data_IF_980112343100
#
_entry.id   IF_980112343100
#
_cell.length_a   1.000
_cell.length_b   1.000
_cell.length_c   1.000
_cell.angle_alpha   90.00
_cell.angle_beta   90.00
_cell.angle_gamma   90.00
#
_symmetry.space_group_name_H-M   'P 1'
#
loop_
_entity.id
_entity.type
_entity.pdbx_description
1 polymer ?
#
# COMPACT_ATOMS: atom_id res chain seq x y z
N UNK A 1 -15.90 -16.18 29.00
CA UNK A 1 -15.23 -16.30 27.70
C UNK A 1 -14.18 -14.66 27.40
N UNK A 2 -13.29 -14.85 27.89
CA UNK A 2 -12.17 -13.23 27.93
C UNK A 2 -12.17 -13.19 26.82
N UNK A 3 -12.36 -11.84 26.17
CA UNK A 3 -12.11 -11.31 25.06
C UNK A 3 -11.10 -10.88 24.64
N UNK A 4 -10.80 -11.72 23.91
CA UNK A 4 -9.04 -11.50 23.62
C UNK A 4 -8.77 -10.62 23.34
N UNK A 5 -7.23 -9.81 23.85
CA UNK A 5 -6.88 -8.47 23.99
C UNK A 5 -6.43 -7.74 22.94
N UNK A 6 -7.06 -6.85 22.45
CA UNK A 6 -6.97 -5.92 21.71
C UNK A 6 -5.55 -5.73 20.97
N UNK A 7 -5.01 -5.83 19.57
CA UNK A 7 -3.98 -5.67 19.04
C UNK A 7 -3.99 -4.16 19.34
N UNK A 8 -2.97 -4.02 20.16
CA UNK A 8 -2.29 -3.01 19.90
C UNK A 8 -1.24 -2.68 18.91
N UNK A 9 -2.05 -1.68 18.16
CA UNK A 9 -1.88 -1.20 16.52
C UNK A 9 -1.31 -0.09 17.36
N UNK A 10 0.60 -0.18 17.37
CA UNK A 10 0.84 1.02 17.36
C UNK A 10 0.40 2.30 16.43
N UNK A 11 -0.28 3.15 16.83
CA UNK A 11 -1.22 3.84 15.81
C UNK A 11 -0.16 4.50 14.41
N UNK A 12 1.41 4.46 14.80
CA UNK A 12 1.58 5.13 13.31
C UNK A 12 2.88 4.19 12.78
N UNK A 13 2.78 3.90 11.87
CA UNK A 13 3.58 2.63 11.55
C UNK A 13 3.70 2.90 9.61
N UNK A 14 5.07 2.97 10.13
CA UNK A 14 5.53 2.96 8.23
C UNK A 14 6.04 1.41 7.83
N UNK A 15 5.73 0.91 6.68
CA UNK A 15 6.38 -0.15 6.26
C UNK A 15 6.77 -0.25 4.72
N UNK A 16 7.79 -0.89 4.52
CA UNK A 16 8.05 -1.05 2.59
C UNK A 16 7.63 -2.51 2.49
N UNK A 17 6.74 -2.86 1.65
CA UNK A 17 6.44 -4.01 1.35
C UNK A 17 6.47 -3.98 -0.42
N UNK A 18 7.00 -5.53 -0.89
CA UNK A 18 7.09 -5.59 -1.75
C UNK A 18 5.62 -6.73 -2.44
N UNK A 19 4.88 -5.70 -3.43
CA UNK A 19 3.44 -6.83 -3.97
C UNK A 19 4.05 -7.35 -4.88
N UNK A 20 2.96 -8.56 -4.64
CA UNK A 20 3.41 -9.81 -6.33
C UNK A 20 2.01 -9.47 -7.20
N UNK A 21 2.13 -8.46 -8.23
CA UNK A 21 1.06 -8.18 -8.67
C UNK A 21 0.66 -9.40 -10.06
N UNK A 22 1.99 -10.11 -10.05
CA UNK A 22 1.88 -11.08 -10.87
C UNK A 22 0.66 -12.47 -10.99
N UNK A 23 1.28 -12.48 -9.49
CA UNK A 23 0.37 -13.39 -8.65
C UNK A 23 -1.41 -13.13 -8.88
N UNK A 24 -1.81 -11.66 -7.80
CA UNK A 24 -2.46 -11.21 -8.08
C UNK A 24 -3.30 -10.82 -8.62
N UNK A 25 -3.37 -10.74 -10.71
CA UNK A 25 -3.86 -10.43 -11.68
C UNK A 25 -3.60 -11.32 -12.26
N UNK A 26 -3.51 -12.69 -12.14
CA UNK A 26 -3.93 -13.77 -13.01
C UNK A 26 -5.15 -14.26 -13.48
N UNK A 27 -5.31 -14.66 -14.67
CA UNK A 27 -6.67 -14.44 -15.19
C UNK A 27 -7.66 -13.56 -15.12
N UNK A 28 -7.27 -11.97 -15.26
CA UNK A 28 -7.83 -10.77 -15.57
C UNK A 28 -7.65 -10.94 -16.97
N UNK A 29 -8.50 -9.75 -16.90
CA UNK A 29 -8.97 -9.71 -18.58
C UNK A 29 -7.78 -8.38 -18.87
N UNK A 30 -7.00 -8.25 -20.31
CA UNK A 30 -6.35 -7.63 -20.14
C UNK A 30 -6.58 -6.04 -20.28
N UNK A 31 -7.83 -5.66 -20.56
CA UNK A 31 -8.47 -4.43 -20.62
C UNK A 31 -8.68 -3.76 -19.21
N UNK A 32 -8.52 -4.87 -18.10
CA UNK A 32 -8.51 -4.35 -17.18
C UNK A 32 -7.84 -4.48 -16.13
N UNK A 33 -6.33 -4.96 -16.44
CA UNK A 33 -5.26 -5.61 -15.50
C UNK A 33 -4.66 -4.66 -14.71
N UNK A 34 -4.37 -3.41 -15.44
CA UNK A 34 -3.76 -2.02 -14.44
C UNK A 34 -5.19 -1.44 -14.02
N UNK A 35 -6.31 -1.17 -14.20
CA UNK A 35 -7.59 -0.54 -13.21
C UNK A 35 -7.44 -1.86 -11.78
N UNK A 36 -7.35 -2.93 -12.54
CA UNK A 36 -7.29 -4.23 -11.15
C UNK A 36 -6.14 -4.10 -10.00
N UNK A 37 -4.83 -3.49 -11.07
CA UNK A 37 -4.21 -3.77 -10.16
C UNK A 37 -4.15 -2.87 -9.04
N UNK A 38 -4.30 -1.46 -9.39
CA UNK A 38 -4.89 -0.43 -8.22
C UNK A 38 -6.21 -0.92 -6.83
N UNK A 39 -6.89 -2.01 -7.57
CA UNK A 39 -7.80 -2.27 -6.16
C UNK A 39 -7.22 -3.48 -5.86
N UNK A 40 -5.77 -4.23 -6.07
CA UNK A 40 -5.36 -5.05 -5.57
C UNK A 40 -4.42 -4.49 -4.32
N UNK A 41 -3.73 -3.37 -5.06
CA UNK A 41 -2.71 -2.91 -4.08
C UNK A 41 -3.93 -1.63 -3.07
N UNK A 42 -4.76 -1.57 -3.22
CA UNK A 42 -5.75 -0.89 -2.44
C UNK A 42 -6.24 -2.02 -1.09
N UNK A 43 -6.66 -3.30 -1.46
CA UNK A 43 -6.90 -4.34 -0.94
C UNK A 43 -5.91 -4.74 -0.27
N UNK A 44 -4.36 -4.61 -0.51
CA UNK A 44 -3.22 -5.50 0.45
C UNK A 44 -3.43 -4.31 1.43
N UNK A 45 -3.35 -3.11 1.23
CA UNK A 45 -2.94 -1.83 2.32
C UNK A 45 -3.92 -1.82 3.18
N UNK A 46 -5.09 -2.04 2.77
CA UNK A 46 -6.70 -2.30 3.90
C UNK A 46 -6.21 -3.60 4.94
N UNK A 47 -5.99 -4.93 4.30
CA UNK A 47 -5.50 -6.33 5.27
C UNK A 47 -4.41 -5.85 5.80
N UNK A 48 -3.46 -5.27 5.63
CA UNK A 48 -1.91 -5.26 6.20
C UNK A 48 -2.21 -3.82 7.13
N UNK A 49 -2.60 -2.60 7.28
CA UNK A 49 -2.41 -1.68 7.86
C UNK A 49 -3.74 -1.61 8.93
N UNK A 50 -4.95 -2.37 8.66
CA UNK A 50 -6.78 -2.40 9.61
C UNK A 50 -7.12 -1.27 9.42
N UNK A 51 -6.73 -0.37 8.04
CA UNK A 51 -7.80 1.01 8.19
C UNK A 51 -8.27 0.84 6.69
N UNK A 52 -9.48 1.48 6.84
CA UNK A 52 -10.73 1.41 5.96
C UNK A 52 -10.27 2.64 4.84
N UNK A 53 -9.70 3.54 5.40
CA UNK A 53 -9.50 4.94 4.05
C UNK A 53 -7.86 4.26 4.10
N UNK A 54 -7.97 4.36 2.70
CA UNK A 54 -6.65 4.10 1.77
C UNK A 54 -6.32 5.33 0.93
N UNK A 55 -4.99 5.68 0.71
CA UNK A 55 -5.13 7.06 -0.52
C UNK A 55 -3.74 6.58 -1.31
N UNK A 56 -3.61 6.36 -2.40
CA UNK A 56 -3.31 5.99 -3.41
C UNK A 56 -2.59 7.48 -3.83
N UNK A 57 -0.47 7.09 -3.54
CA UNK A 57 -0.02 8.58 -4.50
C UNK A 57 -0.25 8.31 -6.10
N UNK A 58 0.02 9.72 -6.38
CA UNK A 58 -0.32 9.60 -8.10
C UNK A 58 1.24 8.79 -8.53
N UNK A 59 2.67 8.70 -8.20
CA UNK A 59 3.39 8.67 -8.31
C UNK A 59 2.82 6.78 -8.68
N UNK A 60 2.36 6.42 -7.74
CA UNK A 60 2.52 4.85 -7.54
C UNK A 60 1.18 4.55 -8.71
N UNK A 61 0.53 5.57 -8.93
CA UNK A 61 -0.57 4.81 -10.17
C UNK A 61 0.34 5.51 -11.49
N UNK A 62 1.03 6.69 -11.63
CA UNK A 62 1.58 6.71 -13.09
C UNK A 62 2.73 5.27 -13.21
N UNK A 63 3.75 4.67 -12.56
CA UNK A 63 4.02 3.46 -12.29
C UNK A 63 3.41 2.22 -12.31
N UNK A 64 2.36 1.75 -12.02
CA UNK A 64 1.10 0.99 -12.24
C UNK A 64 0.84 0.90 -13.73
N UNK A 65 0.75 2.31 -14.43
CA UNK A 65 -0.10 2.38 -16.10
C UNK A 65 0.80 2.53 -16.63
N UNK A 66 2.36 2.93 -16.47
CA UNK A 66 3.71 3.05 -16.99
C UNK A 66 3.72 2.80 -18.43
N UNK A 67 3.37 0.64 -18.64
CA UNK A 67 3.22 0.03 -19.28
C UNK A 67 1.78 -0.47 -20.09
N UNK A 68 1.08 0.70 -19.90
CA UNK A 68 -0.13 0.65 -20.15
C UNK A 68 -1.05 -0.53 -19.65
N UNK A 69 -2.47 -0.61 -20.12
CA UNK A 69 -3.58 -1.32 -19.20
C UNK A 69 -3.35 -2.73 -19.33
N UNK A 70 -2.27 -3.38 -20.12
CA UNK A 70 -2.21 -5.03 -20.35
C UNK A 70 -1.03 -5.16 -19.46
N UNK A 71 -0.14 -4.53 -19.47
CA UNK A 71 1.20 -5.10 -19.62
C UNK A 71 1.74 -4.29 -17.79
N UNK A 72 1.14 -4.50 -16.96
CA UNK A 72 1.67 -4.19 -15.23
C UNK A 72 2.72 -4.69 -15.06
N UNK A 73 4.14 -3.94 -14.42
CA UNK A 73 4.79 -4.44 -13.91
C UNK A 73 4.37 -6.06 -13.01
N UNK A 74 5.47 -7.11 -12.81
CA UNK A 74 5.35 -8.59 -11.96
C UNK A 74 5.20 -8.28 -10.69
N UNK A 75 6.12 -7.03 -10.01
CA UNK A 75 6.31 -6.84 -8.81
C UNK A 75 6.40 -4.98 -8.87
N UNK A 76 6.00 -4.44 -7.46
CA UNK A 76 5.85 -2.95 -7.28
C UNK A 76 6.19 -3.34 -5.24
N UNK A 77 7.33 -2.33 -6.04
CA UNK A 77 7.80 -2.13 -3.89
C UNK A 77 6.73 -0.71 -3.88
N UNK A 78 5.95 -0.53 -2.47
CA UNK A 78 5.70 0.28 -1.97
C UNK A 78 6.03 0.46 -0.88
N UNK A 79 5.98 2.04 0.11
CA UNK A 79 5.80 2.15 1.50
C UNK A 79 3.94 2.37 1.51
N UNK A 80 3.98 1.70 2.61
CA UNK A 80 2.82 1.80 3.33
C UNK A 80 3.14 2.25 4.70
N UNK A 81 2.44 3.79 4.60
CA UNK A 81 2.56 5.10 6.05
C UNK A 81 1.04 4.94 6.42
N UNK A 82 0.53 4.25 7.83
CA UNK A 82 -0.28 4.81 8.64
C UNK A 82 -0.46 6.22 9.27
N UNK A 83 -0.96 6.63 9.00
CA UNK A 83 -0.95 8.42 9.12
C UNK A 83 -2.14 8.81 10.00
N UNK A 84 -2.61 9.85 10.96
CA UNK A 84 -3.54 9.87 11.43
C UNK A 84 -4.08 11.43 10.53
N UNK A 85 -5.72 11.29 10.50
CA UNK A 85 -6.11 11.84 9.43
C UNK A 85 -6.56 13.36 10.53
N UNK A 86 -6.10 15.08 9.99
CA UNK A 86 -6.45 16.08 10.45
C UNK A 86 -7.62 16.66 10.45
N UNK A 87 -8.44 15.89 9.52
CA UNK A 87 -10.09 15.98 9.67
C UNK A 87 -10.88 15.60 10.61
N UNK A 88 -11.30 16.58 11.69
CA UNK A 88 -12.13 15.97 12.29
C UNK A 88 -13.27 16.05 12.48
N UNK A 89 -13.91 15.80 10.89
CA UNK A 89 -15.23 15.32 10.76
C UNK A 89 -15.17 13.85 10.25
N UNK A 90 -13.86 13.48 9.91
CA UNK A 90 -13.58 11.89 9.70
C UNK A 90 -14.00 10.81 10.18
N UNK A 91 -15.02 9.89 9.73
CA UNK A 91 -15.57 8.58 10.41
C UNK A 91 -13.86 7.89 10.75
N UNK A 92 -12.68 7.86 10.66
CA UNK A 92 -11.58 7.44 10.60
C UNK A 92 -10.48 8.03 11.58
N UNK A 93 -9.98 7.76 12.63
CA UNK A 93 -8.99 8.78 12.84
C UNK A 93 -7.40 8.37 12.18
N UNK A 94 -7.73 7.09 11.54
CA UNK A 94 -6.32 7.03 10.57
C UNK A 94 -6.50 6.70 9.20
N UNK A 95 -6.12 6.69 8.26
CA UNK A 95 -5.44 6.62 6.85
C UNK A 95 -4.41 5.94 6.54
N UNK A 96 -4.32 5.15 5.57
CA UNK A 96 -3.18 4.93 4.85
C UNK A 96 -2.38 5.28 3.85
N UNK A 97 -1.98 5.52 3.84
CA UNK A 97 -0.93 6.05 2.05
C UNK A 97 -0.05 4.74 1.77
N UNK A 98 -0.41 5.25 0.69
CA UNK A 98 0.37 3.90 -0.51
C UNK A 98 1.82 4.56 -0.99
N UNK A 99 3.04 4.82 -1.30
CA UNK A 99 3.62 5.32 -2.08
C UNK A 99 4.44 4.37 -2.87
N UNK A 100 4.93 4.89 -4.01
CA UNK A 100 5.63 3.94 -5.02
C UNK A 100 7.41 4.67 -4.22
N UNK A 101 7.71 3.18 -4.09
CA UNK A 101 9.40 3.05 -3.68
C UNK A 101 10.12 2.67 -5.06
N UNK A 102 10.63 3.18 -5.66
CA UNK A 102 11.86 3.11 -6.45
C UNK A 102 12.62 2.49 -6.65
N UNK A 103 12.66 0.94 -7.14
CA UNK A 103 13.82 0.15 -6.81
C UNK A 103 14.40 -0.27 -8.03
N UNK A 104 15.96 -0.61 -7.97
CA UNK A 104 16.73 -1.49 -9.56
C UNK A 104 16.43 -3.09 -9.63
N UNK A 105 15.92 -3.31 -8.14
CA UNK A 105 16.18 -4.56 -8.42
C UNK A 105 15.17 -5.12 -7.06
N UNK A 106 14.56 -6.18 -6.98
CA UNK A 106 13.54 -6.76 -6.12
C UNK A 106 14.19 -8.00 -5.36
N UNK A 107 15.25 -8.87 -5.67
CA UNK A 107 16.53 -9.61 -5.04
C UNK A 107 16.59 -9.26 -3.66
N UNK A 108 16.00 -10.12 -2.52
CA UNK A 108 16.29 -9.67 -1.20
C UNK A 108 15.64 -8.71 -0.42
N UNK A 109 14.70 -7.86 -1.15
CA UNK A 109 13.99 -7.35 -0.64
C UNK A 109 13.13 -7.66 0.15
N UNK A 110 12.92 -7.80 1.65
CA UNK A 110 12.47 -8.55 2.42
C UNK A 110 11.29 -7.02 3.01
N UNK A 111 9.95 -7.65 3.84
CA UNK A 111 9.26 -6.21 4.38
C UNK A 111 10.64 -5.34 5.37
N UNK A 112 10.18 -4.24 5.22
CA UNK A 112 10.78 -3.10 6.12
C UNK A 112 10.26 -2.82 7.11
N UNK A 113 10.43 -2.16 8.43
CA UNK A 113 10.20 -1.47 9.08
C UNK A 113 10.44 0.18 8.60
N UNK A 114 10.19 1.17 8.16
CA UNK A 114 10.67 2.25 8.06
C UNK A 114 10.40 3.41 9.29
N UNK A 115 11.27 4.25 10.00
CA UNK A 115 10.93 4.85 10.72
C UNK A 115 11.05 5.90 9.84
N UNK A 116 9.87 7.09 9.79
CA UNK A 116 9.92 8.37 9.26
C UNK A 116 10.64 9.31 10.11
N UNK A 117 11.85 9.52 9.98
CA UNK A 117 12.54 10.54 10.34
C UNK A 117 11.98 12.06 9.91
N UNK A 118 10.72 12.22 10.83
CA UNK A 118 10.44 13.45 10.45
C UNK A 118 11.03 14.23 9.81
N UNK A 119 10.94 15.09 9.04
CA UNK A 119 11.60 16.63 9.08
C UNK A 119 11.49 17.33 10.07
N UNK A 120 12.30 17.37 10.90
CA UNK A 120 12.11 18.61 12.23
C UNK A 120 11.65 19.71 11.41
N UNK A 121 10.24 20.53 11.82
CA UNK A 121 9.51 21.81 11.84
C UNK A 121 10.52 22.41 12.32
#
# INVERSE_FOLDING_TARGET
MAKGAGKNYSDLVTREYTINLHKRLHGTTFKKKAPRAISEVRKFAKETMGTSQVRIDTKLNKALFSKGVRNVHRRIRVRLSRKRNDDEEADEKLYTLVEHVPVASFKELVTKVVEDMGEED
#
